data_IF_152188809917
#
_entry.id   IF_152188809917
#
_cell.length_a   1.000
_cell.length_b   1.000
_cell.length_c   1.000
_cell.angle_alpha   90.00
_cell.angle_beta   90.00
_cell.angle_gamma   90.00
#
_symmetry.space_group_name_H-M   'P 1'
#
loop_
_entity.id
_entity.type
_entity.pdbx_description
1 polymer ?
#
# COMPACT_ATOMS: atom_id res chain seq x y z
N UNK A 1 32.69 -4.34 -13.92
CA UNK A 1 32.26 -5.02 -13.66
C UNK A 1 30.68 -4.11 -14.61
N UNK A 2 29.93 -5.05 -15.80
CA UNK A 2 28.59 -4.83 -16.08
C UNK A 2 27.56 -4.01 -15.00
N UNK A 3 27.23 -3.22 -15.41
CA UNK A 3 25.68 -2.69 -14.76
C UNK A 3 24.93 -3.65 -14.79
N UNK A 4 24.29 -3.92 -13.85
CA UNK A 4 22.74 -5.10 -13.38
C UNK A 4 21.70 -4.38 -14.23
N UNK A 5 21.05 -4.64 -15.51
CA UNK A 5 19.86 -4.55 -15.89
C UNK A 5 18.81 -5.04 -14.63
N UNK A 6 17.97 -3.80 -15.04
CA UNK A 6 16.24 -4.03 -14.17
C UNK A 6 15.98 -4.03 -15.08
N UNK A 7 14.70 -4.90 -15.02
CA UNK A 7 13.66 -4.76 -15.83
C UNK A 7 12.23 -4.61 -15.19
N UNK A 8 11.68 -3.83 -15.78
CA UNK A 8 10.39 -2.96 -15.08
C UNK A 8 9.26 -2.71 -15.33
N UNK A 9 8.23 -3.57 -15.29
CA UNK A 9 6.62 -3.55 -15.95
C UNK A 9 6.22 -2.54 -15.72
N UNK A 10 5.45 -2.29 -16.73
CA UNK A 10 4.81 -0.47 -16.53
C UNK A 10 3.41 -0.59 -17.14
N UNK A 11 2.58 -0.17 -16.35
CA UNK A 11 0.85 -0.11 -16.58
C UNK A 11 0.42 1.01 -16.10
N UNK A 12 0.16 1.76 -17.31
CA UNK A 12 -0.42 2.95 -17.56
C UNK A 12 -1.28 3.29 -17.06
N UNK A 13 -2.55 2.68 -16.88
CA UNK A 13 -3.82 2.74 -16.14
C UNK A 13 -4.87 3.40 -17.11
N UNK A 14 -5.75 3.91 -16.40
CA UNK A 14 -6.90 4.45 -16.99
C UNK A 14 -6.57 6.06 -16.36
N UNK A 15 -7.77 6.82 -17.15
CA UNK A 15 -7.66 8.35 -16.75
C UNK A 15 -6.52 9.10 -16.94
N UNK A 16 -5.83 9.67 -15.81
CA UNK A 16 -4.43 10.42 -16.13
C UNK A 16 -3.06 9.53 -16.12
N UNK A 17 -3.37 8.29 -15.74
CA UNK A 17 -2.44 7.75 -15.75
C UNK A 17 -1.42 7.35 -16.60
N UNK A 18 -1.55 7.59 -17.92
CA UNK A 18 -0.52 7.55 -19.34
C UNK A 18 0.01 8.70 -18.90
N UNK A 19 -0.51 10.13 -18.58
CA UNK A 19 0.07 11.25 -18.29
C UNK A 19 1.26 11.22 -17.19
N UNK A 20 0.73 10.52 -16.15
CA UNK A 20 1.86 10.70 -15.37
C UNK A 20 2.52 9.03 -15.36
N UNK A 21 2.38 8.34 -16.23
CA UNK A 21 3.44 7.49 -16.55
C UNK A 21 4.60 8.21 -17.58
N UNK A 22 4.34 8.80 -18.33
CA UNK A 22 4.71 9.59 -18.71
C UNK A 22 6.31 10.48 -18.38
N UNK A 23 5.38 11.44 -16.95
CA UNK A 23 6.05 12.47 -16.18
C UNK A 23 7.26 11.43 -15.21
N UNK A 24 6.82 10.25 -14.95
CA UNK A 24 7.62 9.51 -14.08
C UNK A 24 8.45 9.14 -14.81
N UNK A 25 8.51 8.45 -16.14
CA UNK A 25 9.82 8.34 -16.94
C UNK A 25 10.76 8.90 -17.20
N UNK A 26 10.81 10.36 -16.97
CA UNK A 26 11.40 11.66 -17.22
C UNK A 26 11.84 11.77 -15.75
N UNK A 27 11.71 11.20 -14.78
CA UNK A 27 12.25 11.18 -13.03
C UNK A 27 13.48 10.03 -13.18
N UNK A 28 12.06 8.88 -13.33
CA UNK A 28 13.43 7.21 -13.72
C UNK A 28 14.60 7.65 -14.55
N UNK A 29 14.83 8.32 -15.77
CA UNK A 29 15.31 8.29 -16.50
C UNK A 29 16.76 9.39 -15.92
N UNK A 30 16.50 10.13 -15.10
CA UNK A 30 17.03 11.38 -14.34
C UNK A 30 18.25 10.42 -13.22
N UNK A 31 17.37 9.51 -12.80
CA UNK A 31 17.40 8.97 -11.32
C UNK A 31 18.56 7.86 -11.80
N UNK A 32 18.34 7.35 -13.18
CA UNK A 32 19.02 6.30 -14.10
C UNK A 32 20.41 7.13 -14.36
N UNK A 33 20.33 8.18 -14.61
CA UNK A 33 21.74 8.57 -14.91
C UNK A 33 22.53 9.26 -13.60
N UNK A 34 22.14 9.93 -12.60
CA UNK A 34 22.95 9.83 -11.16
C UNK A 34 23.26 8.88 -10.39
N UNK A 35 22.82 7.32 -10.82
CA UNK A 35 22.65 6.54 -10.18
C UNK A 35 23.29 5.40 -10.47
N UNK A 36 23.73 5.72 -11.78
CA UNK A 36 24.06 4.87 -12.94
C UNK A 36 23.40 3.28 -12.99
N UNK A 37 22.12 3.49 -12.75
CA UNK A 37 21.08 2.31 -13.31
C UNK A 37 20.98 2.38 -14.65
N UNK A 38 20.89 0.77 -14.91
CA UNK A 38 19.94 0.46 -16.30
C UNK A 38 18.46 -0.36 -15.84
N UNK A 39 17.62 0.60 -16.34
CA UNK A 39 16.18 0.49 -16.39
C UNK A 39 15.92 -0.37 -17.54
N UNK A 40 14.98 -1.61 -17.96
CA UNK A 40 14.60 -1.58 -19.32
C UNK A 40 12.95 -1.35 -18.50
N UNK A 41 12.53 -0.92 -19.57
CA UNK A 41 10.49 -1.18 -19.34
C UNK A 41 9.84 -1.66 -20.03
N UNK A 42 8.98 -2.25 -19.44
CA UNK A 42 7.81 -3.18 -20.47
C UNK A 42 6.48 -3.00 -20.10
N UNK A 43 6.30 -1.85 -21.23
CA UNK A 43 4.43 -1.58 -21.23
C UNK A 43 3.67 -2.82 -21.32
N UNK A 44 2.92 -2.72 -20.45
CA UNK A 44 1.40 -3.41 -20.47
C UNK A 44 0.11 -3.22 -20.37
N UNK A 45 -0.98 -3.75 -20.19
CA UNK A 45 -2.09 -2.84 -20.28
C UNK A 45 -3.10 -4.06 -18.96
N UNK A 46 -3.50 -2.62 -17.98
CA UNK A 46 -4.32 -3.13 -17.29
C UNK A 46 -5.45 -1.86 -16.90
N UNK A 47 -6.63 -2.75 -16.70
CA UNK A 47 -7.63 -1.68 -16.17
C UNK A 47 -9.27 -1.54 -16.91
N UNK A 48 -9.69 -0.48 -16.84
CA UNK A 48 -10.90 -0.21 -17.66
C UNK A 48 -10.58 -0.81 -19.01
N UNK A 49 -9.34 0.42 -19.49
CA UNK A 49 -9.12 0.44 -20.64
C UNK A 49 -8.80 -1.30 -21.49
N UNK A 50 -8.17 -2.27 -20.73
CA UNK A 50 -7.72 -2.91 -21.19
C UNK A 50 -9.16 -4.38 -21.03
N UNK A 51 -10.00 -4.15 -20.26
CA UNK A 51 -11.40 -4.35 -19.89
C UNK A 51 -12.07 -4.90 -21.15
N UNK A 52 -12.14 -3.27 -21.59
CA UNK A 52 -12.95 -2.90 -23.38
C UNK A 52 -12.25 -3.44 -24.23
N UNK A 53 -10.56 -3.67 -24.07
CA UNK A 53 -9.97 -4.55 -25.46
C UNK A 53 -10.24 -5.93 -25.64
N UNK A 54 -9.92 -6.53 -24.17
CA UNK A 54 -9.05 -8.02 -24.23
C UNK A 54 -10.61 -8.56 -23.11
N UNK A 55 -11.39 -8.14 -22.52
CA UNK A 55 -12.59 -8.70 -21.97
C UNK A 55 -12.39 -9.14 -20.54
N UNK A 56 -10.96 -8.39 -20.16
CA UNK A 56 -10.61 -8.75 -18.71
C UNK A 56 -9.63 -7.44 -18.75
N UNK A 57 -9.87 -7.29 -17.34
CA UNK A 57 -8.99 -5.82 -16.28
C UNK A 57 -7.62 -6.28 -16.76
N UNK A 58 -7.71 -7.31 -16.50
CA UNK A 58 -6.22 -8.23 -15.79
C UNK A 58 -5.75 -9.26 -16.94
N UNK A 59 -5.23 -9.02 -18.49
CA UNK A 59 -4.78 -10.00 -19.14
C UNK A 59 -3.60 -10.85 -18.32
N UNK A 60 -3.72 -12.19 -19.10
CA UNK A 60 -2.37 -13.07 -18.77
C UNK A 60 -1.35 -12.42 -19.21
N UNK A 61 -0.93 -12.10 -20.46
CA UNK A 61 0.60 -10.82 -21.23
C UNK A 61 0.55 -10.34 -19.87
N UNK A 62 -0.19 -9.69 -19.47
CA UNK A 62 0.46 -8.84 -18.14
C UNK A 62 0.81 -8.98 -16.87
N UNK A 63 -0.25 -9.99 -16.55
CA UNK A 63 0.23 -11.18 -15.18
C UNK A 63 2.11 -11.76 -15.56
N UNK A 64 1.77 -12.13 -16.68
CA UNK A 64 3.23 -12.66 -16.97
C UNK A 64 4.27 -12.00 -16.76
N UNK A 65 4.24 -11.03 -17.87
CA UNK A 65 5.32 -9.54 -17.76
C UNK A 65 5.52 -9.22 -16.46
N UNK A 66 4.64 -9.23 -15.20
CA UNK A 66 5.11 -8.65 -13.65
C UNK A 66 5.75 -9.62 -13.72
N UNK A 67 5.29 -10.88 -13.66
CA UNK A 67 6.20 -12.18 -13.06
C UNK A 67 7.59 -12.54 -13.65
N UNK A 68 8.06 -11.80 -14.71
CA UNK A 68 9.51 -11.83 -14.95
C UNK A 68 10.22 -10.50 -14.55
N UNK A 69 9.77 -9.61 -14.18
CA UNK A 69 9.73 -8.32 -13.67
C UNK A 69 10.88 -8.24 -12.65
N UNK A 70 11.52 -7.30 -12.84
CA UNK A 70 12.33 -7.20 -10.86
C UNK A 70 11.22 -6.14 -9.91
N UNK A 71 10.67 -5.22 -11.04
CA UNK A 71 9.21 -4.48 -10.35
C UNK A 71 8.52 -3.98 -11.22
N UNK A 72 7.17 -3.54 -10.61
CA UNK A 72 6.39 -3.31 -11.53
C UNK A 72 5.68 -1.95 -10.72
N UNK A 73 5.62 -0.85 -11.96
CA UNK A 73 5.38 0.54 -11.94
C UNK A 73 3.85 0.17 -12.61
N UNK A 74 2.95 0.66 -11.65
CA UNK A 74 1.26 1.01 -11.72
C UNK A 74 0.48 2.20 -11.74
N UNK A 75 0.11 2.71 -12.59
CA UNK A 75 -0.57 4.21 -12.60
C UNK A 75 -2.22 3.72 -12.38
N UNK A 76 -2.75 4.57 -11.96
CA UNK A 76 -4.18 4.69 -10.90
C UNK A 76 -5.43 4.01 -12.40
N UNK A 77 -5.97 3.37 -12.55
CA UNK A 77 -6.82 2.40 -12.34
C UNK A 77 -8.60 3.01 -12.17
N UNK A 78 -9.62 2.74 -12.99
CA UNK A 78 -11.11 3.04 -13.30
C UNK A 78 -11.62 2.24 -12.07
N UNK A 79 -12.96 1.72 -12.50
CA UNK A 79 -13.75 1.09 -11.45
C UNK A 79 -12.79 -0.49 -11.22
N UNK A 80 -12.45 -0.64 -12.19
CA UNK A 80 -12.27 -2.35 -12.26
C UNK A 80 -10.99 -2.43 -11.10
N UNK A 81 -10.06 -1.33 -10.54
CA UNK A 81 -8.83 -1.39 -10.07
C UNK A 81 -8.89 -2.57 -9.01
N UNK A 82 -9.91 -2.62 -7.85
CA UNK A 82 -10.10 -3.89 -7.16
C UNK A 82 -9.61 -5.48 -7.89
N UNK A 83 -10.08 -5.42 -9.07
CA UNK A 83 -10.26 -6.68 -9.74
C UNK A 83 -8.89 -7.11 -10.48
N UNK A 84 -8.04 -5.75 -10.48
CA UNK A 84 -6.34 -5.84 -10.70
C UNK A 84 -5.34 -5.53 -9.44
N UNK A 85 -5.75 -4.59 -8.57
CA UNK A 85 -4.64 -4.92 -7.69
C UNK A 85 -4.60 -5.63 -6.52
N UNK A 86 -6.07 -5.91 -6.25
CA UNK A 86 -6.22 -7.18 -5.09
C UNK A 86 -6.10 -8.31 -5.54
N UNK A 87 -6.30 -9.06 -6.52
CA UNK A 87 -5.59 -10.05 -7.40
C UNK A 87 -4.29 -10.04 -7.92
N UNK A 88 -3.66 -8.91 -7.99
CA UNK A 88 -1.93 -8.98 -7.96
C UNK A 88 -1.57 -9.18 -6.64
N UNK A 89 -1.94 -8.27 -5.82
CA UNK A 89 -2.00 -8.40 -4.32
C UNK A 89 -1.64 -10.02 -3.71
N UNK A 90 -2.60 -10.87 -4.34
CA UNK A 90 -2.80 -12.46 -3.65
C UNK A 90 -1.85 -13.15 -4.64
N UNK A 91 -1.95 -13.20 -5.94
CA UNK A 91 -0.97 -13.98 -6.54
C UNK A 91 0.17 -13.67 -6.11
N UNK A 92 0.77 -12.63 -6.04
CA UNK A 92 2.27 -12.40 -5.97
C UNK A 92 2.84 -12.32 -4.33
N UNK A 93 1.64 -12.58 -3.50
CA UNK A 93 1.85 -12.52 -2.09
C UNK A 93 2.59 -11.40 -1.90
N UNK A 94 2.13 -10.12 -1.86
CA UNK A 94 2.18 -8.61 -1.36
C UNK A 94 2.04 -8.55 -0.57
N UNK A 95 2.64 -8.77 0.77
CA UNK A 95 1.75 -8.94 2.25
C UNK A 95 2.00 -7.36 2.81
N UNK A 96 2.84 -6.84 1.98
CA UNK A 96 3.20 -5.08 2.67
C UNK A 96 2.56 -4.42 1.82
N UNK A 97 1.84 -3.91 2.12
CA UNK A 97 1.17 -2.30 2.14
C UNK A 97 1.87 -1.16 2.25
N UNK A 98 3.26 -0.36 1.76
CA UNK A 98 3.94 0.21 2.86
C UNK A 98 3.67 1.63 1.81
N UNK A 99 2.65 2.70 2.78
CA UNK A 99 2.36 4.62 2.04
C UNK A 99 3.09 5.20 3.22
N UNK A 100 4.29 5.65 2.89
CA UNK A 100 4.83 6.86 3.40
C UNK A 100 4.10 7.97 3.15
N UNK A 101 3.79 8.74 4.38
CA UNK A 101 3.05 10.53 4.08
C UNK A 101 3.81 11.38 4.93
N UNK A 102 3.68 12.57 4.01
CA UNK A 102 4.52 13.46 4.84
C UNK A 102 3.86 14.74 3.92
N UNK A 103 4.02 15.26 4.93
CA UNK A 103 3.63 17.06 4.68
C UNK A 103 4.92 17.57 4.22
N UNK A 104 4.92 18.05 3.06
CA UNK A 104 5.93 18.92 2.21
C UNK A 104 6.02 20.35 2.37
N UNK A 105 7.25 21.42 2.70
CA UNK A 105 6.93 22.49 2.87
C UNK A 105 6.52 23.24 1.49
N UNK A 106 5.84 24.58 1.56
CA UNK A 106 5.08 24.97 0.91
C UNK A 106 3.97 24.64 0.14
N UNK A 107 3.89 23.14 0.28
CA UNK A 107 2.36 22.89 0.16
C UNK A 107 1.20 23.33 1.25
N UNK A 108 0.27 23.22 0.81
CA UNK A 108 -1.01 23.57 1.95
C UNK A 108 -1.48 22.34 2.41
N UNK A 109 -1.03 21.92 3.47
CA UNK A 109 -1.69 21.02 4.88
C UNK A 109 -2.53 21.45 5.54
N UNK A 110 -3.43 20.78 6.10
CA UNK A 110 -4.11 20.14 7.18
C UNK A 110 -3.14 20.66 8.38
N UNK A 111 -2.18 19.64 8.49
CA UNK A 111 -1.50 19.55 9.57
C UNK A 111 0.05 19.57 8.78
N UNK A 112 1.15 20.85 9.09
CA UNK A 112 2.30 20.94 8.51
C UNK A 112 3.38 19.76 9.03
N UNK A 113 3.33 18.96 10.32
CA UNK A 113 3.73 17.89 11.03
C UNK A 113 4.14 16.79 10.54
N UNK A 114 3.55 16.11 9.49
CA UNK A 114 3.05 15.18 9.19
C UNK A 114 4.23 14.07 8.78
N UNK A 115 4.98 12.93 9.18
CA UNK A 115 6.12 12.54 8.50
C UNK A 115 6.16 11.03 9.29
N UNK A 116 4.87 9.79 8.59
CA UNK A 116 5.41 8.90 9.04
C UNK A 116 4.97 7.67 8.18
N UNK A 117 4.89 6.54 8.56
CA UNK A 117 4.55 5.35 7.77
C UNK A 117 3.62 4.40 7.80
N UNK A 118 3.13 4.21 7.49
CA UNK A 118 1.52 3.28 6.90
C UNK A 118 1.88 1.79 6.37
N UNK A 119 2.44 1.23 7.50
CA UNK A 119 2.66 -0.39 7.26
C UNK A 119 1.54 -1.36 7.19
N UNK A 120 0.77 -1.45 5.92
CA UNK A 120 -0.66 -1.85 6.19
C UNK A 120 -0.45 -3.60 6.13
N UNK A 121 -1.02 -4.94 6.82
CA UNK A 121 -1.31 -6.12 6.04
C UNK A 121 -1.65 -6.14 4.73
N UNK A 122 -1.72 -6.48 3.92
CA UNK A 122 -2.22 -6.51 2.59
C UNK A 122 -2.74 -7.51 1.65
N UNK A 123 -2.76 -8.83 2.41
CA UNK A 123 -3.24 -10.06 1.89
C UNK A 123 -4.44 -11.04 2.42
N UNK A 124 -5.09 -10.47 3.36
CA UNK A 124 -6.10 -10.90 4.42
C UNK A 124 -6.93 -9.88 5.16
N UNK A 125 -7.77 -10.17 6.21
CA UNK A 125 -8.61 -9.81 6.93
C UNK A 125 -9.82 -9.15 6.06
N UNK A 126 -10.85 -8.50 5.93
CA UNK A 126 -12.44 -8.51 4.83
C UNK A 126 -11.34 -8.71 3.10
N UNK A 127 -10.52 -8.54 3.11
CA UNK A 127 -10.55 -8.50 1.59
C UNK A 127 -9.74 -10.25 1.28
N UNK A 128 -10.00 -11.07 2.12
CA UNK A 128 -9.95 -12.04 1.28
C UNK A 128 -11.41 -12.41 0.89
N UNK A 129 -12.26 -11.98 1.10
CA UNK A 129 -13.62 -11.87 -0.29
C UNK A 129 -14.56 -12.52 0.49
N UNK A 130 -14.30 -13.80 2.18
CA UNK A 130 -15.73 -14.06 2.08
C UNK A 130 -16.33 -13.52 2.73
N UNK A 131 -17.64 -13.88 1.90
CA UNK A 131 -18.85 -12.64 2.35
C UNK A 131 -20.00 -13.39 1.58
N UNK A 132 -21.24 -13.24 1.95
CA UNK A 132 -22.26 -14.50 1.72
C UNK A 132 -23.81 -13.94 2.43
N UNK A 133 -24.73 -14.32 1.63
CA UNK A 133 -26.05 -14.05 2.34
C UNK A 133 -26.09 -15.88 3.00
N UNK A 134 -26.60 -15.05 4.37
CA UNK A 134 -27.28 -16.49 5.09
C UNK A 134 -28.39 -16.72 5.24
N UNK A 135 -29.58 -15.90 4.37
CA UNK A 135 -30.80 -16.56 4.38
C UNK A 135 -31.72 -14.76 4.77
N UNK A 136 -32.93 -14.55 4.31
CA UNK A 136 -33.23 -13.56 4.45
C UNK A 136 -32.48 -12.21 3.61
N UNK A 137 -32.83 -10.98 4.54
CA UNK A 137 -31.70 -9.75 4.38
C UNK A 137 -30.53 -9.76 5.67
N UNK A 138 -30.02 -10.96 5.39
CA UNK A 138 -29.25 -10.97 6.73
C UNK A 138 -27.61 -11.20 5.55
N UNK A 139 -26.53 -10.80 5.74
CA UNK A 139 -25.59 -10.91 4.83
C UNK A 139 -24.23 -10.92 5.96
N UNK A 140 -23.46 -11.54 5.85
CA UNK A 140 -22.18 -12.08 6.46
C UNK A 140 -20.32 -11.48 5.59
N UNK A 141 -19.78 -11.01 6.63
CA UNK A 141 -18.33 -11.18 5.68
C UNK A 141 -16.97 -11.27 6.89
N UNK A 142 -16.55 -12.10 6.47
CA UNK A 142 -15.34 -13.12 7.44
C UNK A 142 -14.11 -12.20 7.55
N UNK A 143 -13.50 -11.85 8.93
CA UNK A 143 -12.44 -11.04 8.70
C UNK A 143 -11.43 -12.36 9.33
N UNK A 144 -10.62 -12.49 8.55
CA UNK A 144 -9.56 -13.19 8.72
C UNK A 144 -8.29 -12.95 8.99
N UNK A 145 -7.32 -13.17 10.45
CA UNK A 145 -6.69 -13.45 10.84
C UNK A 145 -5.61 -13.78 10.93
N UNK A 146 -4.60 -14.22 10.55
CA UNK A 146 -3.42 -15.27 10.60
C UNK A 146 -1.93 -14.78 11.41
N UNK A 147 -1.38 -16.27 12.41
CA UNK A 147 -0.26 -15.83 13.12
C UNK A 147 0.82 -15.37 11.78
N UNK A 148 0.93 -16.05 11.14
CA UNK A 148 1.74 -16.03 9.64
C UNK A 148 1.92 -14.34 9.09
N UNK A 149 0.53 -13.95 8.59
CA UNK A 149 0.48 -12.65 7.86
C UNK A 149 0.42 -11.73 9.31
N UNK A 150 0.58 -11.68 10.19
CA UNK A 150 0.66 -10.78 11.50
C UNK A 150 2.07 -10.56 11.53
N UNK A 151 2.89 -11.84 11.58
CA UNK A 151 4.41 -12.03 12.55
C UNK A 151 5.15 -11.42 11.26
N UNK A 152 4.75 -11.49 9.81
CA UNK A 152 5.74 -10.82 8.68
C UNK A 152 5.31 -9.50 8.82
N UNK A 153 3.80 -9.04 8.37
CA UNK A 153 3.73 -7.84 8.63
C UNK A 153 4.25 -6.67 9.97
N UNK A 154 4.20 -7.84 11.45
CA UNK A 154 4.99 -6.93 12.30
C UNK A 154 6.19 -6.99 11.81
N UNK A 155 6.88 -7.57 11.54
CA UNK A 155 8.18 -8.05 11.67
C UNK A 155 9.08 -6.61 10.47
N UNK A 156 8.02 -6.44 9.15
CA UNK A 156 8.48 -5.06 8.29
C UNK A 156 8.48 -3.95 8.82
N UNK A 157 7.10 -3.78 9.36
CA UNK A 157 6.90 -2.34 10.45
C UNK A 157 8.10 -2.11 11.16
N UNK A 158 8.61 -3.21 11.94
CA UNK A 158 10.01 -2.98 13.07
C UNK A 158 11.16 -2.30 12.51
N UNK A 159 11.41 -3.12 11.19
CA UNK A 159 12.59 -3.28 10.17
C UNK A 159 12.62 -2.09 9.26
N UNK A 160 11.25 -1.23 9.41
CA UNK A 160 11.27 -0.07 8.49
C UNK A 160 11.22 0.87 10.07
N UNK A 161 11.25 0.74 10.89
CA UNK A 161 11.05 2.22 12.24
C UNK A 161 12.95 2.43 12.39
N UNK A 162 13.72 0.78 12.14
CA UNK A 162 15.21 0.47 12.22
C UNK A 162 15.64 1.74 11.62
N UNK A 163 15.30 2.10 10.25
CA UNK A 163 15.58 2.78 9.53
C UNK A 163 15.26 4.57 9.84
N UNK A 164 14.20 4.94 10.41
CA UNK A 164 13.61 5.85 10.56
C UNK A 164 13.62 6.50 11.87
N UNK A 165 12.86 6.69 13.08
CA UNK A 165 13.13 6.93 14.23
C UNK A 165 12.67 5.94 15.71
N UNK A 166 12.55 5.25 15.23
CA UNK A 166 12.36 3.67 15.84
C UNK A 166 11.05 3.36 16.88
N UNK A 167 10.27 3.84 16.43
CA UNK A 167 8.72 3.71 16.70
C UNK A 167 7.35 3.36 16.11
N UNK A 168 7.23 2.17 16.82
CA UNK A 168 6.34 1.40 16.05
C UNK A 168 5.00 1.70 16.89
N UNK A 169 3.63 2.03 16.44
CA UNK A 169 2.40 1.89 16.78
C UNK A 169 1.30 1.10 16.26
N UNK A 170 1.24 0.09 17.15
CA UNK A 170 0.28 -1.21 16.47
C UNK A 170 -0.96 -0.63 16.89
N UNK A 171 -1.94 -0.23 15.25
CA UNK A 171 -3.16 -0.31 15.60
C UNK A 171 -4.65 -1.47 15.28
N UNK A 172 -5.05 -1.79 16.32
CA UNK A 172 -6.41 -2.34 16.25
C UNK A 172 -7.46 -2.34 16.87
N UNK A 173 -8.27 -2.89 17.18
CA UNK A 173 -9.64 -3.22 17.62
C UNK A 173 -10.31 -3.96 18.70
N UNK A 174 -9.07 -4.78 19.46
CA UNK A 174 -9.36 -5.90 20.26
C UNK A 174 -10.23 -5.37 21.39
N UNK A 175 -10.47 -4.57 21.75
CA UNK A 175 -11.75 -3.61 22.87
C UNK A 175 -12.87 -4.58 22.21
N UNK A 176 -13.46 -4.60 20.67
CA UNK A 176 -14.79 -5.20 20.02
C UNK A 176 -13.90 -6.28 19.33
N UNK A 177 -13.37 -6.37 18.62
CA UNK A 177 -13.08 -7.93 17.77
C UNK A 177 -11.65 -7.89 18.79
N UNK A 178 -12.17 -9.31 19.82
CA UNK A 178 -11.27 -9.62 20.89
C UNK A 178 -10.24 -11.00 20.66
N UNK A 179 -11.05 -11.80 19.30
CA UNK A 179 -10.28 -12.81 18.89
C UNK A 179 -9.46 -12.27 18.09
N UNK A 180 -9.58 -11.73 16.42
CA UNK A 180 -9.28 -11.74 15.28
C UNK A 180 -7.97 -10.05 15.63
N UNK A 181 -8.21 -8.66 16.23
CA UNK A 181 -7.78 -8.24 16.99
C UNK A 181 -6.67 -8.60 17.76
N UNK A 182 -7.03 -9.37 18.55
CA UNK A 182 -6.63 -10.27 19.77
C UNK A 182 -5.05 -11.00 19.56
N UNK A 183 -5.64 -11.88 18.65
CA UNK A 183 -4.32 -12.33 17.97
C UNK A 183 -3.30 -11.47 17.23
N UNK A 184 -3.83 -10.73 16.40
CA UNK A 184 -2.83 -9.25 15.67
C UNK A 184 -1.97 -8.72 16.47
N UNK A 185 -2.79 -8.18 17.51
CA UNK A 185 -1.76 -7.20 18.83
C UNK A 185 -1.05 -8.53 19.51
N UNK A 186 -1.53 -9.59 20.08
CA UNK A 186 -0.45 -10.56 20.99
C UNK A 186 0.89 -11.12 19.49
N UNK A 187 0.54 -10.84 18.91
CA UNK A 187 1.86 -11.58 17.44
C UNK A 187 2.69 -10.03 17.80
N UNK A 188 2.04 -9.16 17.51
CA UNK A 188 3.20 -7.77 17.36
C UNK A 188 4.03 -7.49 18.70
N UNK A 189 3.14 -7.79 19.68
CA UNK A 189 4.04 -7.75 20.96
C UNK A 189 4.71 -9.10 21.07
N UNK A 190 4.67 -9.87 20.71
CA UNK A 190 5.73 -11.46 20.75
C UNK A 190 7.13 -10.46 19.39
N UNK A 191 6.41 -10.15 18.95
CA UNK A 191 7.72 -9.38 17.93
C UNK A 191 8.21 -8.52 18.12
N UNK A 192 8.03 -7.61 19.26
CA UNK A 192 8.25 -6.20 19.77
C UNK A 192 9.66 -6.43 20.39
N UNK A 193 9.75 -7.83 21.35
CA UNK A 193 10.29 -8.45 22.00
C UNK A 193 11.50 -8.62 21.53
N UNK A 194 11.84 -9.16 19.93
CA UNK A 194 12.79 -9.05 19.20
C UNK A 194 13.61 -7.72 18.48
N UNK A 195 12.87 -6.65 19.26
CA UNK A 195 13.67 -5.24 18.28
C UNK A 195 13.32 -4.06 19.76
N UNK A 196 13.93 -4.65 20.62
CA UNK A 196 14.44 -3.45 22.12
C UNK A 196 14.37 -2.49 22.01
N UNK A 197 15.62 -1.94 20.27
CA UNK A 197 15.82 -0.99 19.99
C UNK A 197 14.72 0.13 19.90
N UNK A 198 13.70 -0.54 19.63
CA UNK A 198 12.34 0.06 19.05
C UNK A 198 11.30 0.38 19.95
N UNK A 199 10.80 1.34 20.03
CA UNK A 199 9.36 1.71 20.77
C UNK A 199 8.63 1.14 20.71
N UNK A 200 7.96 0.44 21.43
CA UNK A 200 6.55 -0.25 20.90
C UNK A 200 5.42 0.35 21.55
N UNK A 201 4.38 0.56 20.88
CA UNK A 201 3.15 1.12 21.64
C UNK A 201 1.92 0.77 20.88
N UNK A 202 0.30 0.32 22.03
CA UNK A 202 -0.76 0.19 21.03
C UNK A 202 -1.57 1.29 21.13
N UNK A 203 -2.34 1.46 19.95
CA UNK A 203 -3.69 2.13 19.92
C UNK A 203 -4.96 1.30 19.37
N UNK A 204 -5.86 2.41 19.91
CA UNK A 204 -7.65 1.65 19.39
C UNK A 204 -7.31 2.46 17.55
N UNK A 205 -7.90 2.14 16.98
CA UNK A 205 -7.98 2.71 15.75
C UNK A 205 -8.79 4.20 15.35
N UNK A 206 -9.96 3.64 16.13
CA UNK A 206 -10.58 5.45 16.54
C UNK A 206 -9.44 6.10 17.08
N UNK A 207 -8.95 6.02 18.20
CA UNK A 207 -7.81 6.51 18.97
C UNK A 207 -7.12 6.86 17.58
N UNK A 208 -6.18 6.01 17.38
CA UNK A 208 -5.31 6.53 16.32
C UNK A 208 -5.69 7.17 15.42
N UNK A 209 -7.18 7.09 14.57
CA UNK A 209 -7.59 8.10 13.98
C UNK A 209 -8.00 9.66 14.21
N UNK A 210 -8.07 10.06 15.53
CA UNK A 210 -8.45 11.28 16.12
C UNK A 210 -6.60 11.40 16.06
N UNK A 211 -5.76 10.96 16.88
CA UNK A 211 -4.63 11.49 16.76
C UNK A 211 -3.71 11.48 15.49
N UNK A 212 -3.91 11.08 14.49
CA UNK A 212 -3.03 11.71 13.33
C UNK A 212 -3.76 12.67 13.34
N UNK A 213 -4.90 13.44 13.23
CA UNK A 213 -5.22 14.87 13.45
C UNK A 213 -4.98 15.51 14.52
N UNK A 214 -4.56 15.29 15.34
CA UNK A 214 -4.66 15.94 16.62
C UNK A 214 -2.91 16.36 17.07
N UNK A 215 -2.40 15.30 17.03
CA UNK A 215 -0.82 14.99 17.41
C UNK A 215 -0.22 13.90 16.41
N UNK A 216 -0.28 14.31 14.95
CA UNK A 216 0.50 13.84 13.72
C UNK A 216 2.17 13.01 14.26
N UNK A 217 2.73 14.45 15.01
CA UNK A 217 4.10 14.39 14.91
C UNK A 217 4.82 13.41 16.12
N UNK A 218 3.78 12.77 16.88
CA UNK A 218 3.64 11.29 17.83
C UNK A 218 4.36 10.07 16.93
N UNK A 219 3.93 10.07 15.88
CA UNK A 219 3.80 8.73 14.88
C UNK A 219 4.76 8.85 13.73
N UNK A 220 6.04 7.48 13.98
CA UNK A 220 6.67 7.06 12.42
C UNK A 220 6.31 5.93 12.05
N UNK A 221 6.08 4.57 12.76
CA UNK A 221 5.51 3.29 12.23
C UNK A 221 4.58 3.52 12.28
N UNK A 222 2.74 3.25 11.91
CA UNK A 222 1.77 2.54 12.12
C UNK A 222 2.15 0.94 11.79
N UNK A 223 1.52 0.72 12.50
CA UNK A 223 1.48 -1.22 11.86
C UNK A 223 0.32 -1.21 11.93
N UNK A 224 -0.51 -1.84 11.03
CA UNK A 224 -2.11 -2.12 10.57
C UNK A 224 -2.82 -3.19 10.24
N UNK A 225 -3.78 -3.63 10.53
CA UNK A 225 -4.35 -4.58 9.43
C UNK A 225 -4.80 -4.11 8.63
N UNK A 226 -5.67 -4.49 7.62
CA UNK A 226 -5.70 -4.08 5.76
C UNK A 226 -6.31 -3.21 5.58
N UNK A 227 -7.62 -3.29 6.32
CA UNK A 227 -8.74 -2.34 5.83
C UNK A 227 -8.64 -0.73 7.16
N UNK A 228 -8.29 -1.22 8.31
CA UNK A 228 -7.32 0.12 8.85
C UNK A 228 -6.61 0.52 8.41
N UNK A 229 -5.65 -0.19 7.91
CA UNK A 229 -4.40 0.70 6.78
C UNK A 229 -4.59 1.14 5.76
N UNK A 230 -6.18 0.80 5.08
CA UNK A 230 -6.44 1.50 4.29
C UNK A 230 -7.40 2.60 4.55
N UNK A 231 -8.14 2.95 5.49
CA UNK A 231 -8.90 3.97 5.97
C UNK A 231 -7.85 4.97 6.04
N UNK A 232 -7.03 4.63 7.18
CA UNK A 232 -5.51 5.51 8.01
C UNK A 232 -4.78 6.02 7.09
N UNK A 233 -4.39 5.65 6.07
CA UNK A 233 -3.44 6.16 5.11
C UNK A 233 -4.11 7.26 4.24
N UNK A 234 -5.86 6.82 3.89
CA UNK A 234 -6.52 8.36 3.59
C UNK A 234 -6.21 9.23 3.87
N UNK A 235 -7.00 9.23 5.21
CA UNK A 235 -6.97 10.28 6.29
C UNK A 235 -5.37 11.05 6.74
N UNK A 236 -4.72 10.55 6.84
CA UNK A 236 -3.02 10.89 7.16
C UNK A 236 -2.49 11.78 5.38
N UNK A 237 -2.65 11.18 4.72
CA UNK A 237 -2.30 11.64 3.21
C UNK A 237 -3.54 12.83 2.87
N UNK A 238 -4.74 13.39 3.54
CA UNK A 238 -5.59 14.18 3.18
C UNK A 238 -4.85 14.95 4.19
N UNK A 239 -4.71 14.87 5.73
CA UNK A 239 -4.19 15.47 6.57
C UNK A 239 -2.52 16.42 6.34
N UNK A 240 -1.77 15.64 5.12
CA UNK A 240 -0.55 16.05 5.19
C UNK A 240 -0.46 16.90 3.37
N UNK A 241 -1.96 16.88 2.99
CA UNK A 241 -2.09 18.10 1.76
C UNK A 241 -2.82 17.40 1.07
N UNK A 242 -3.08 16.40 -0.06
CA UNK A 242 -3.25 15.98 -0.68
C UNK A 242 -3.26 14.49 -0.78
N UNK A 243 -4.81 13.68 -1.14
CA UNK A 243 -4.50 12.26 -1.72
C UNK A 243 -3.79 12.02 -2.76
N UNK A 244 -3.52 13.08 -4.33
CA UNK A 244 -2.86 13.03 -5.15
C UNK A 244 -1.01 13.29 -5.45
N UNK A 245 -0.77 13.43 -3.76
CA UNK A 245 0.55 12.94 -3.16
C UNK A 245 1.35 11.94 -2.87
N UNK A 246 0.14 10.81 -2.59
CA UNK A 246 0.51 9.37 -1.71
C UNK A 246 0.37 8.59 -2.33
N UNK A 247 1.39 8.02 -2.47
CA UNK A 247 2.29 6.66 -3.08
C UNK A 247 1.85 5.15 -2.69
N UNK A 248 1.96 4.14 -2.63
CA UNK A 248 1.82 3.07 -2.22
C UNK A 248 3.16 2.50 -2.81
N UNK A 249 3.54 1.01 -1.73
CA UNK A 249 4.44 0.39 -2.26
C UNK A 249 3.73 -1.43 -1.72
N UNK A 250 3.88 -2.31 -3.16
CA UNK A 250 2.74 -3.30 -2.30
C UNK A 250 4.29 -4.37 -2.49
N UNK A 251 4.78 -5.18 -1.23
CA UNK A 251 6.07 -5.49 -1.58
C UNK A 251 5.56 -6.81 -1.02
N UNK A 252 6.44 -8.05 -1.44
CA UNK A 252 6.61 -9.20 -1.06
C UNK A 252 8.23 -9.87 -1.52
N UNK A 253 8.19 -11.03 -0.55
CA UNK A 253 9.31 -11.34 -0.49
C UNK A 253 10.43 -11.59 -2.26
N UNK A 254 9.42 -11.67 -3.13
CA UNK A 254 10.00 -11.68 -4.58
C UNK A 254 9.79 -10.53 -5.19
N UNK A 255 8.34 -9.95 -5.11
CA UNK A 255 7.95 -9.13 -5.77
C UNK A 255 7.69 -7.77 -5.22
N UNK A 256 7.37 -6.53 -6.13
CA UNK A 256 7.11 -5.72 -5.87
C UNK A 256 6.22 -4.54 -7.03
N UNK A 257 5.34 -3.92 -6.60
CA UNK A 257 4.35 -3.24 -7.42
C UNK A 257 4.36 -1.32 -6.73
N UNK A 258 4.41 -0.84 -7.31
CA UNK A 258 4.71 0.74 -7.01
C UNK A 258 3.61 1.49 -7.65
N UNK A 259 2.74 2.32 -6.77
CA UNK A 259 1.41 2.85 -7.35
C UNK A 259 1.04 4.37 -6.75
N UNK A 260 0.47 4.98 -7.25
CA UNK A 260 -0.22 5.73 -6.60
C UNK A 260 -1.50 5.44 -5.95
N UNK A 261 -1.78 6.20 -4.64
CA UNK A 261 -2.99 5.69 -4.22
C UNK A 261 -4.48 5.76 -4.68
N UNK A 262 -4.54 7.49 -5.49
CA UNK A 262 -5.33 8.34 -5.92
C UNK A 262 -6.21 7.00 -7.00
N UNK A 263 -7.30 7.46 -7.55
CA UNK A 263 -7.57 6.64 -8.49
C UNK A 263 -7.53 7.88 -9.77
N UNK A 264 -8.45 7.17 -11.32
CA UNK A 264 -8.14 7.50 -12.28
C UNK A 264 -8.19 9.07 -12.76
N UNK A 265 -8.95 9.71 -12.04
CA UNK A 265 -9.63 11.19 -12.07
C UNK A 265 -9.76 11.61 -13.38
N UNK A 266 -10.80 10.72 -13.85
CA UNK A 266 -11.03 10.82 -15.57
C UNK A 266 -11.43 12.45 -15.70
N UNK A 267 -12.50 13.02 -14.45
CA UNK A 267 -12.60 14.57 -15.45
C UNK A 267 -11.63 15.62 -15.59
N UNK A 268 -10.58 15.19 -15.00
CA UNK A 268 -9.44 16.09 -15.06
C UNK A 268 -8.05 15.84 -16.20
N UNK A 269 -8.31 14.27 -16.78
CA UNK A 269 -7.47 13.97 -17.72
C UNK A 269 -7.13 14.60 -19.01
N UNK A 270 -6.23 14.69 -19.42
CA UNK A 270 -5.56 15.57 -20.47
C UNK A 270 -5.87 17.44 -20.59
N UNK A 271 -6.10 17.56 -18.93
CA UNK A 271 -5.98 19.39 -18.61
C UNK A 271 -4.56 19.66 -18.04
#
# INVERSE_FOLDING_TARGET
GAMKRYVVAVIPGDGIGPEQTEATFKVLEAVSEVYGLNMEFHTVEAGDTALKKFGTPLPQETLDTILEADACLKGPVGESAADVIVKLRIALDLYANVRPVKSYPRLPALRPDIDLVIVRENTEGLYKGFEFNVGGDVTVALRVITRKGSERIARYAFETARRRRRKVTCVHKANVMRVTCGLFAEVCREVSKQYPDVVYEEQYVDACAANIIRKPHEFDVILTTNMFGDILSDEAAQASGSLGLAPAGNIGERYAIFEPVHGAAFDIAGK
#
